data_IF_885190402756
#
_entry.id   IF_885190402756
#
_cell.length_a   1.000
_cell.length_b   1.000
_cell.length_c   1.000
_cell.angle_alpha   90.00
_cell.angle_beta   90.00
_cell.angle_gamma   90.00
#
_symmetry.space_group_name_H-M   'P 1'
#
loop_
_entity.id
_entity.type
_entity.pdbx_description
1 polymer ?
#
# COMPACT_ATOMS: atom_id res chain seq x y z
N UNK A 1 29.45 27.40 13.17
CA UNK A 1 30.00 26.43 12.49
C UNK A 1 30.40 25.31 13.85
N UNK A 2 29.81 24.42 13.83
CA UNK A 2 30.34 23.63 14.65
C UNK A 2 30.20 21.79 14.13
N UNK A 3 31.61 21.42 13.88
CA UNK A 3 31.32 20.16 13.45
C UNK A 3 31.97 19.14 14.53
N UNK A 4 30.77 18.31 14.81
CA UNK A 4 31.03 17.26 16.11
C UNK A 4 31.43 15.58 14.80
N UNK A 5 32.29 15.69 15.85
CA UNK A 5 33.30 14.12 15.38
C UNK A 5 32.13 13.01 15.82
N UNK A 6 32.47 12.14 14.62
CA UNK A 6 31.91 10.45 13.95
C UNK A 6 31.67 9.75 15.28
N UNK A 7 30.78 9.14 15.12
CA UNK A 7 30.70 7.88 15.94
C UNK A 7 29.95 6.79 14.92
N UNK A 8 30.90 5.90 14.53
CA UNK A 8 30.20 5.42 13.22
C UNK A 8 29.72 4.11 13.98
N UNK A 9 28.53 4.36 14.04
CA UNK A 9 27.59 3.40 14.10
C UNK A 9 26.73 3.39 12.54
N UNK A 10 26.69 2.46 12.53
CA UNK A 10 25.87 1.97 11.06
C UNK A 10 24.48 2.45 11.33
N UNK A 11 23.88 3.81 11.16
CA UNK A 11 22.21 3.91 11.43
C UNK A 11 21.87 3.79 10.09
N UNK A 12 21.28 2.96 9.75
CA UNK A 12 19.91 1.80 9.35
C UNK A 12 19.03 3.06 9.58
N UNK A 13 18.18 3.98 8.93
CA UNK A 13 17.22 4.82 8.93
C UNK A 13 16.71 4.27 8.05
N UNK A 14 15.10 4.05 8.24
CA UNK A 14 14.54 3.25 7.24
C UNK A 14 13.97 4.83 6.35
N UNK A 15 14.04 4.07 4.72
CA UNK A 15 14.15 4.53 3.59
C UNK A 15 12.26 5.15 3.87
N UNK A 16 11.52 4.96 5.08
CA UNK A 16 10.44 5.22 4.60
C UNK A 16 9.24 5.19 3.55
N UNK A 17 9.27 3.94 3.25
CA UNK A 17 8.99 3.30 1.73
C UNK A 17 8.24 1.65 2.79
N UNK A 18 7.40 1.93 3.93
CA UNK A 18 6.53 0.77 4.16
C UNK A 18 5.67 0.41 3.70
N UNK A 19 5.92 -0.57 2.76
CA UNK A 19 4.40 -1.47 2.52
C UNK A 19 3.91 -3.07 2.72
N UNK A 20 3.03 -3.15 2.70
CA UNK A 20 2.73 -4.60 3.00
C UNK A 20 2.14 -5.52 3.42
N UNK A 21 1.87 -4.45 4.71
CA UNK A 21 1.29 -4.48 6.39
C UNK A 21 0.27 -5.73 6.15
N UNK A 22 -0.83 -5.11 5.16
CA UNK A 22 -2.10 -5.79 5.70
C UNK A 22 -2.27 -7.32 4.32
N UNK A 23 -1.52 -7.09 3.73
CA UNK A 23 -1.22 -8.21 3.13
C UNK A 23 -0.22 -9.58 4.02
N UNK A 24 0.55 -9.30 5.10
CA UNK A 24 0.94 -10.21 6.17
C UNK A 24 -0.64 -10.86 6.85
N UNK A 25 -0.55 -11.83 6.86
CA UNK A 25 -2.09 -12.87 7.62
C UNK A 25 -2.95 -12.75 6.24
N UNK A 26 -3.08 -12.55 5.25
CA UNK A 26 -3.89 -12.61 3.97
C UNK A 26 -5.25 -11.62 4.57
N UNK A 27 -5.32 -10.66 5.18
CA UNK A 27 -6.08 -9.88 5.65
C UNK A 27 -6.83 -9.24 4.25
N UNK A 28 -6.54 -8.88 3.06
CA UNK A 28 -7.09 -8.64 2.20
C UNK A 28 -7.30 -9.28 1.16
N UNK A 29 -8.09 -9.46 0.10
CA UNK A 29 -8.91 -9.97 -0.88
C UNK A 29 -7.52 -9.63 -1.62
N UNK A 30 -7.33 -10.63 -2.35
CA UNK A 30 -6.13 -10.58 -3.42
C UNK A 30 -6.72 -10.79 -4.90
N UNK A 31 -8.38 -10.65 -5.01
CA UNK A 31 -8.55 -10.90 -6.29
C UNK A 31 -8.31 -11.93 -7.50
N UNK A 32 -8.02 -13.21 -6.41
CA UNK A 32 -7.58 -14.59 -7.34
C UNK A 32 -8.75 -14.75 -7.85
N UNK A 33 -9.84 -15.09 -6.90
CA UNK A 33 -11.51 -15.82 -7.69
C UNK A 33 -11.91 -14.39 -7.92
N UNK A 34 -12.20 -13.15 -8.18
CA UNK A 34 -13.05 -12.12 -8.71
C UNK A 34 -11.92 -11.02 -8.18
N UNK A 35 -11.93 -10.37 -9.12
CA UNK A 35 -11.10 -8.69 -9.34
C UNK A 35 -12.09 -7.66 -8.72
N UNK A 36 -13.11 -7.84 -8.78
CA UNK A 36 -14.23 -7.26 -7.77
C UNK A 36 -13.71 -6.60 -6.27
N UNK A 37 -13.67 -7.77 -5.93
CA UNK A 37 -13.05 -7.86 -4.12
C UNK A 37 -11.54 -7.67 -3.76
N UNK A 38 -10.59 -7.19 -4.90
CA UNK A 38 -9.50 -6.72 -4.67
C UNK A 38 -9.30 -5.82 -3.78
N UNK A 39 -8.34 -5.48 -2.79
CA UNK A 39 -8.64 -4.67 -1.54
C UNK A 39 -9.58 -4.50 -0.65
N UNK A 40 -10.62 -5.72 -0.61
CA UNK A 40 -11.70 -5.65 0.69
C UNK A 40 -11.11 -6.35 1.59
N UNK A 41 -11.14 -6.26 2.67
CA UNK A 41 -10.87 -6.88 4.37
C UNK A 41 -11.89 -8.05 3.75
N UNK A 42 -11.20 -9.16 4.32
CA UNK A 42 -11.68 -10.38 4.06
C UNK A 42 -12.97 -10.38 5.35
N UNK A 43 -14.04 -11.38 4.79
CA UNK A 43 -14.78 -11.26 6.17
C UNK A 43 -15.48 -9.60 6.67
N UNK A 44 -14.97 -8.57 5.83
CA UNK A 44 -16.05 -7.46 5.98
C UNK A 44 -16.86 -7.47 4.73
N UNK A 45 -17.92 -6.62 5.09
CA UNK A 45 -19.33 -5.83 3.98
C UNK A 45 -18.53 -5.64 3.12
N UNK A 46 -18.09 -4.10 3.67
CA UNK A 46 -17.81 -2.87 2.94
C UNK A 46 -16.56 -2.31 3.09
N UNK A 47 -15.46 -2.69 3.69
CA UNK A 47 -14.14 -2.44 4.11
C UNK A 47 -13.22 -2.71 3.28
N UNK A 48 -12.52 -1.59 3.34
CA UNK A 48 -11.37 -1.51 1.54
C UNK A 48 -10.41 -0.82 2.15
N UNK A 49 -8.92 -1.45 1.92
CA UNK A 49 -8.23 -0.67 2.11
C UNK A 49 -6.98 -0.15 0.60
N UNK A 50 -6.97 1.24 0.36
CA UNK A 50 -6.41 1.58 -0.48
C UNK A 50 -5.09 2.27 -0.47
N UNK A 51 -4.29 2.18 0.93
CA UNK A 51 -2.87 2.65 0.55
C UNK A 51 -1.87 1.54 0.62
N UNK A 52 -0.17 1.88 0.57
CA UNK A 52 0.78 0.74 0.50
C UNK A 52 0.83 -0.24 1.28
N UNK A 53 -0.16 -0.42 2.56
CA UNK A 53 -0.36 -1.83 3.03
C UNK A 53 -1.22 -2.82 2.22
N UNK A 54 -1.79 -2.44 1.04
CA UNK A 54 -2.34 -3.40 0.30
C UNK A 54 -1.21 -4.00 -0.65
N UNK A 55 -0.29 -3.06 -0.47
CA UNK A 55 0.38 -3.67 -2.14
C UNK A 55 1.38 -4.53 -1.70
N UNK A 56 2.49 -5.50 -2.34
CA UNK A 56 2.97 -6.75 -1.43
C UNK A 56 4.62 -6.48 -1.44
N UNK A 57 5.04 -5.09 -2.63
CA UNK A 57 5.69 -4.66 -2.58
C UNK A 57 6.00 -3.70 -3.81
N UNK A 58 6.36 -2.34 -3.74
CA UNK A 58 6.25 -0.80 -4.37
C UNK A 58 7.47 -1.43 -5.56
N UNK A 59 7.94 -1.90 -6.76
CA UNK A 59 8.70 -1.46 -7.58
C UNK A 59 8.97 -0.70 -8.56
N UNK A 60 8.18 0.72 -7.70
CA UNK A 60 8.16 1.98 -8.76
C UNK A 60 8.10 3.10 -7.25
N UNK A 61 8.22 4.42 -8.04
CA UNK A 61 7.75 5.42 -6.95
C UNK A 61 6.73 4.69 -5.88
N UNK A 62 6.56 4.76 -4.57
CA UNK A 62 5.69 4.36 -3.30
C UNK A 62 4.59 5.47 -3.75
N UNK A 63 4.77 6.53 -3.86
CA UNK A 63 4.17 7.47 -4.34
C UNK A 63 2.84 7.26 -5.42
N UNK A 64 3.56 6.77 -6.48
CA UNK A 64 2.64 6.44 -7.35
C UNK A 64 2.21 5.27 -6.98
N UNK A 65 2.44 4.43 -6.96
CA UNK A 65 2.19 2.52 -6.54
C UNK A 65 1.01 3.44 -5.51
N UNK A 66 0.62 4.19 -4.11
CA UNK A 66 -0.14 4.68 -3.54
C UNK A 66 -1.42 5.18 -4.51
N UNK A 67 -1.59 6.21 -5.31
CA UNK A 67 -2.36 7.19 -6.29
C UNK A 67 -3.03 5.96 -7.14
N UNK A 68 -2.18 4.76 -7.80
CA UNK A 68 -2.65 3.85 -8.33
C UNK A 68 -3.65 2.78 -7.63
N UNK A 69 -3.30 2.43 -6.47
CA UNK A 69 -4.21 1.92 -5.88
C UNK A 69 -5.30 2.16 -5.25
N UNK A 70 -5.54 3.43 -5.13
CA UNK A 70 -6.33 4.53 -4.58
C UNK A 70 -7.40 4.38 -5.63
N UNK A 71 -6.76 4.48 -6.98
CA UNK A 71 -7.48 4.37 -8.26
C UNK A 71 -8.36 3.49 -8.76
N UNK A 72 -7.69 2.40 -8.31
CA UNK A 72 -8.50 1.09 -8.89
C UNK A 72 -9.28 0.83 -8.01
N UNK A 73 -9.39 0.97 -6.55
CA UNK A 73 -10.41 1.26 -5.85
C UNK A 73 -11.68 1.54 -5.59
N UNK A 74 -11.48 3.14 -5.62
CA UNK A 74 -12.43 3.90 -6.48
C UNK A 74 -12.87 3.51 -7.62
N UNK A 75 -12.73 3.04 -8.19
CA UNK A 75 -13.06 2.24 -10.01
C UNK A 75 -14.02 1.13 -9.55
N UNK A 76 -13.27 0.59 -8.41
CA UNK A 76 -14.09 -0.55 -8.40
C UNK A 76 -15.43 -0.08 -7.32
N UNK A 77 -15.12 0.69 -6.23
CA UNK A 77 -16.52 1.25 -5.75
C UNK A 77 -17.58 2.61 -6.39
N UNK A 78 -17.56 3.24 -7.70
CA UNK A 78 -17.73 4.05 -8.38
C UNK A 78 -17.85 3.67 -9.88
N UNK A 79 -18.20 2.83 -10.68
CA UNK A 79 -18.05 2.27 -11.47
C UNK A 79 -18.13 3.14 -12.74
N UNK A 80 -19.56 4.05 -12.31
CA UNK A 80 -19.72 4.98 -13.30
C UNK A 80 -19.00 6.56 -13.43
N UNK A 81 -17.78 6.57 -12.31
CA UNK A 81 -17.16 7.62 -12.69
C UNK A 81 -15.54 7.66 -13.11
N UNK A 82 -15.91 7.09 -14.61
CA UNK A 82 -15.09 7.42 -15.49
C UNK A 82 -14.64 8.97 -15.60
N UNK A 83 -13.53 9.58 -15.63
CA UNK A 83 -12.96 10.74 -16.04
C UNK A 83 -12.32 10.70 -17.27
#
# INVERSE_FOLDING_TARGET
>A
MHCRKILHKRFLLSEQHMAGGCLLGQALDLGEGDRSQTGKVKGSSNVHVADLSAVPLPRISPQMTAYLVGFHVAKQLYPGCSG
#
